data_IF_816963721473
#
_entry.id   IF_816963721473
#
_cell.length_a   1.000
_cell.length_b   1.000
_cell.length_c   1.000
_cell.angle_alpha   90.00
_cell.angle_beta   90.00
_cell.angle_gamma   90.00
#
_symmetry.space_group_name_H-M   'P 1'
#
loop_
_entity.id
_entity.type
_entity.pdbx_description
1 polymer ?
#
# COMPACT_ATOMS: atom_id res chain seq x y z
N UNK A 1 -16.77 -3.24 19.80
CA UNK A 1 -16.53 -4.17 18.75
C UNK A 1 -15.95 -2.88 17.48
N UNK A 2 -14.93 -3.59 16.71
CA UNK A 2 -15.00 -2.12 15.35
C UNK A 2 -15.86 -2.44 14.54
N UNK A 3 -16.28 -1.12 14.07
CA UNK A 3 -16.62 -0.98 13.12
C UNK A 3 -16.47 -1.35 12.01
N UNK A 4 -17.30 -1.37 10.80
CA UNK A 4 -17.25 -1.72 9.25
C UNK A 4 -16.28 -0.73 8.95
N UNK A 5 -16.24 0.06 8.94
CA UNK A 5 -14.90 1.32 8.53
C UNK A 5 -13.57 0.73 8.83
N UNK A 6 -13.30 0.56 10.28
CA UNK A 6 -12.07 0.27 11.28
C UNK A 6 -11.37 -0.94 10.27
N UNK A 7 -12.49 -2.14 10.43
CA UNK A 7 -12.28 -3.45 9.43
C UNK A 7 -11.90 -3.30 8.14
N UNK A 8 -12.45 -2.58 7.60
CA UNK A 8 -11.83 -2.26 5.91
C UNK A 8 -10.32 -2.03 6.05
N UNK A 9 -10.42 -0.50 6.97
CA UNK A 9 -9.42 0.45 6.83
C UNK A 9 -7.84 -0.61 7.19
N UNK A 10 -7.96 -1.33 8.10
CA UNK A 10 -6.84 -2.57 8.71
C UNK A 10 -6.79 -3.12 7.88
N UNK A 11 -7.61 -3.83 6.90
CA UNK A 11 -7.22 -5.02 5.64
C UNK A 11 -6.29 -4.15 4.80
N UNK A 12 -6.97 -2.86 4.17
CA UNK A 12 -6.04 -1.98 3.29
C UNK A 12 -4.05 -1.62 4.03
N UNK A 13 -3.83 -1.12 5.62
CA UNK A 13 -3.09 -1.22 5.90
C UNK A 13 -2.24 -2.85 6.58
N UNK A 14 -2.57 -3.82 6.76
CA UNK A 14 -2.06 -5.28 6.36
C UNK A 14 -1.76 -5.35 4.80
N UNK A 15 -2.68 -5.02 3.78
CA UNK A 15 -1.81 -5.25 2.71
C UNK A 15 -0.44 -3.87 2.49
N UNK A 16 -0.29 -3.27 2.96
CA UNK A 16 0.48 -2.25 3.08
C UNK A 16 1.70 -2.94 3.62
N UNK A 17 1.84 -3.57 5.10
CA UNK A 17 2.46 -4.12 5.31
C UNK A 17 3.35 -5.71 4.41
N UNK A 18 2.58 -6.27 3.68
CA UNK A 18 2.87 -6.87 2.85
C UNK A 18 4.03 -6.57 1.56
N UNK A 19 3.58 -5.10 1.54
CA UNK A 19 4.23 -4.44 0.50
C UNK A 19 5.88 -4.30 0.90
N UNK A 20 5.83 -3.79 2.26
CA UNK A 20 6.92 -3.75 3.04
C UNK A 20 7.92 -4.94 3.02
N UNK A 21 6.67 -6.20 3.41
CA UNK A 21 7.84 -7.47 3.70
C UNK A 21 7.82 -8.05 2.30
N UNK A 22 7.08 -8.03 1.53
CA UNK A 22 7.90 -8.12 0.21
C UNK A 22 9.07 -7.23 -0.72
N UNK A 23 9.03 -5.89 -0.47
CA UNK A 23 10.31 -4.99 -0.44
C UNK A 23 11.86 -5.28 0.28
N UNK A 24 11.38 -6.37 1.61
CA UNK A 24 12.48 -6.21 1.96
C UNK A 24 13.22 -7.78 1.85
N UNK A 25 12.49 -8.87 1.18
CA UNK A 25 12.53 -9.76 0.16
C UNK A 25 13.23 -9.51 -1.01
N UNK A 26 12.92 -8.37 -1.68
CA UNK A 26 13.73 -8.13 -2.72
C UNK A 26 12.51 -8.51 -4.11
N UNK A 27 11.07 -9.52 -3.30
CA UNK A 27 10.16 -9.40 -4.57
C UNK A 27 8.97 -8.84 -4.49
N UNK A 28 9.95 -8.13 -6.12
CA UNK A 28 9.36 -7.39 -7.00
C UNK A 28 8.10 -7.02 -7.41
N UNK A 29 7.76 -8.30 -7.61
CA UNK A 29 6.49 -8.56 -8.32
C UNK A 29 5.45 -8.62 -6.88
N UNK A 30 5.36 -9.20 -6.28
CA UNK A 30 4.85 -9.00 -5.12
C UNK A 30 4.42 -7.75 -4.65
N UNK A 31 5.42 -6.83 -4.68
CA UNK A 31 5.50 -5.09 -4.30
C UNK A 31 4.55 -4.73 -4.71
N UNK A 32 4.67 -5.13 -6.55
CA UNK A 32 3.62 -3.88 -7.34
C UNK A 32 2.35 -4.89 -7.39
N UNK A 33 2.34 -6.30 -6.83
CA UNK A 33 1.20 -6.75 -6.65
C UNK A 33 0.10 -6.48 -5.73
N UNK A 34 0.76 -5.83 -4.35
CA UNK A 34 0.13 -5.35 -3.62
C UNK A 34 0.18 -4.16 -3.50
N UNK A 35 1.09 -3.61 -3.47
CA UNK A 35 0.59 -2.00 -4.39
C UNK A 35 -0.79 -1.53 -4.77
N UNK A 36 -1.20 -2.43 -6.25
CA UNK A 36 -2.40 -2.06 -6.55
C UNK A 36 -3.44 -2.41 -6.28
N UNK A 37 -3.24 -3.49 -5.26
CA UNK A 37 -4.06 -3.65 -4.39
C UNK A 37 -4.97 -2.90 -3.38
N UNK A 38 -3.70 -2.91 -2.79
CA UNK A 38 -4.00 -1.18 -1.73
C UNK A 38 -4.46 -0.08 -2.25
N UNK A 39 -4.23 0.39 -3.73
CA UNK A 39 -4.48 1.55 -3.94
C UNK A 39 -6.16 1.01 -4.63
N UNK A 40 -6.22 0.05 -5.13
CA UNK A 40 -7.68 -0.25 -5.99
C UNK A 40 -8.71 0.12 -4.69
N UNK A 41 -8.07 -0.86 -3.34
CA UNK A 41 -9.09 -0.93 -2.34
C UNK A 41 -9.36 0.32 -1.55
N UNK A 42 -8.57 1.28 -1.15
CA UNK A 42 -8.46 2.57 -0.74
C UNK A 42 -9.65 3.20 -1.72
N UNK A 43 -9.53 3.14 -2.89
CA UNK A 43 -10.71 3.47 -4.22
C UNK A 43 -12.10 3.08 -4.08
N UNK A 44 -12.20 1.57 -3.61
CA UNK A 44 -13.41 1.16 -3.50
C UNK A 44 -14.29 1.94 -1.86
N UNK A 45 -13.10 1.54 -1.16
CA UNK A 45 -13.93 2.35 0.11
C UNK A 45 -14.27 3.63 0.07
N UNK A 46 -14.12 4.47 -0.33
CA UNK A 46 -13.83 5.96 -1.02
C UNK A 46 -15.41 5.62 -2.12
N UNK A 47 -15.13 5.16 -2.72
CA UNK A 47 -16.40 4.87 -4.01
C UNK A 47 -17.62 4.71 -3.16
N UNK A 48 -17.39 3.89 -1.96
CA UNK A 48 -18.44 3.20 -1.25
C UNK A 48 -19.17 3.89 -0.18
N UNK A 49 -18.20 4.97 0.03
CA UNK A 49 -18.66 6.64 1.00
C UNK A 49 -17.84 5.57 2.87
N UNK A 50 -17.43 4.71 2.57
CA UNK A 50 -16.86 4.29 4.09
C UNK A 50 -15.57 4.93 4.60
N UNK A 51 -14.97 6.10 3.49
CA UNK A 51 -13.62 6.80 4.09
C UNK A 51 -14.15 8.00 3.14
N UNK A 52 -13.24 8.84 3.92
CA UNK A 52 -13.49 10.69 3.13
C UNK A 52 -12.19 10.06 1.35
N UNK A 53 -12.34 11.08 1.06
CA UNK A 53 -11.58 11.40 -0.03
C UNK A 53 -9.81 11.57 0.72
N UNK A 54 -9.58 12.57 1.31
CA UNK A 54 -8.78 12.70 2.22
C UNK A 54 -7.96 11.47 3.11
N UNK A 55 -8.77 10.22 3.51
CA UNK A 55 -8.45 9.01 3.88
C UNK A 55 -8.05 8.20 3.32
N UNK A 56 -8.77 8.02 2.09
CA UNK A 56 -8.28 6.90 0.66
C UNK A 56 -7.21 7.63 0.11
N UNK A 57 -6.79 8.93 0.00
CA UNK A 57 -5.25 9.16 -0.24
C UNK A 57 -4.24 9.19 0.53
N UNK A 58 -4.33 9.29 1.84
CA UNK A 58 -3.36 8.88 2.87
C UNK A 58 -2.95 7.23 2.61
N UNK A 59 -3.63 6.29 2.80
CA UNK A 59 -3.89 5.12 2.28
C UNK A 59 -2.81 5.15 0.90
N UNK A 60 -3.06 5.77 -0.21
CA UNK A 60 -2.54 5.62 -1.26
C UNK A 60 -1.06 6.13 -1.17
N UNK A 61 -1.13 7.37 -0.41
CA UNK A 61 0.73 7.49 -0.55
C UNK A 61 1.06 6.92 0.96
N UNK A 62 0.75 6.03 1.54
CA UNK A 62 1.10 5.10 2.41
C UNK A 62 1.75 3.71 1.70
N UNK A 63 1.02 3.50 0.73
CA UNK A 63 1.12 2.12 -0.24
C UNK A 63 2.48 2.58 -1.23
N UNK A 64 2.52 3.65 -1.89
CA UNK A 64 3.47 4.30 -2.46
C UNK A 64 4.56 4.52 -1.62
N UNK A 65 5.22 5.11 -0.32
CA UNK A 65 6.35 5.27 0.34
C UNK A 65 6.53 3.59 0.49
N UNK A 66 5.76 2.95 0.79
CA UNK A 66 6.17 1.45 1.16
C UNK A 66 7.05 1.03 0.00
N UNK A 67 6.34 1.05 -1.21
CA UNK A 67 6.87 0.82 -2.30
C UNK A 67 8.32 1.66 -2.72
N UNK A 68 8.60 2.41 -2.38
CA UNK A 68 9.70 3.55 -2.60
C UNK A 68 10.56 2.89 -1.25
N UNK A 69 10.33 2.94 -0.02
CA UNK A 69 11.34 2.86 1.39
C UNK A 69 12.11 1.61 1.17
N UNK A 70 12.53 0.73 0.31
CA UNK A 70 12.97 0.03 0.23
C UNK A 70 13.41 -0.92 -1.30
N UNK A 71 13.12 -0.47 -2.05
CA UNK A 71 13.77 0.04 -3.69
C UNK A 71 14.96 0.71 -3.88
N UNK A 72 16.03 0.66 -3.05
CA UNK A 72 17.16 1.54 -3.33
C UNK A 72 17.44 1.30 -4.61
N UNK A 73 17.30 2.25 -5.73
CA UNK A 73 18.55 1.73 -6.94
C UNK A 73 19.62 1.35 -6.63
N UNK A 74 20.28 0.37 -6.86
CA UNK A 74 21.47 -0.08 -6.70
C UNK A 74 22.13 0.49 -8.02
N UNK A 75 22.46 2.14 -7.37
CA UNK A 75 23.31 2.80 -8.10
C UNK A 75 25.15 2.63 -8.06
N UNK A 76 25.48 1.30 -8.62
CA UNK A 76 26.54 0.83 -8.48
C UNK A 76 27.24 -0.03 -9.39
N UNK A 77 28.10 1.18 -10.30
CA UNK A 77 28.76 0.88 -11.06
C UNK A 77 28.38 0.38 -12.32
N UNK A 78 28.18 1.76 -13.60
CA UNK A 78 28.55 1.66 -15.34
C UNK A 78 29.98 2.78 -14.40
N UNK A 79 30.88 1.87 -14.35
CA UNK A 79 32.40 2.85 -14.90
C UNK A 79 32.60 2.56 -16.20
#
# INVERSE_FOLDING_TARGET
MPTTKEIQVQKVYSIIESIKEASAKHDIQNVVWNWGRAYSYADCLRSCQLITSGEASKLQDLAFAAQIGQVKPDNKSIR
#
